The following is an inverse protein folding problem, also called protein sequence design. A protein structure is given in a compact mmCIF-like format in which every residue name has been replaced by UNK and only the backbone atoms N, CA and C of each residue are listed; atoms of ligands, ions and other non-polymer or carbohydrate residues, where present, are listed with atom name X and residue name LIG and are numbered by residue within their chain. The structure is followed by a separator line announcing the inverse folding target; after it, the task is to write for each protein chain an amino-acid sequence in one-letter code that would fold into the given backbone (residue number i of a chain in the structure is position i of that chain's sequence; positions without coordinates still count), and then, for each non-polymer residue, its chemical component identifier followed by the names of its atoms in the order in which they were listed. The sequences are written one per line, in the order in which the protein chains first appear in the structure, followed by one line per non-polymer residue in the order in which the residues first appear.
data_IF_889495210885
#
_entry.id   IF_889495210885
#
_cell.length_a   1.000
_cell.length_b   1.000
_cell.length_c   1.000
_cell.angle_alpha   90.00
_cell.angle_beta   90.00
_cell.angle_gamma   90.00
#
_symmetry.space_group_name_H-M   'P 1'
#
loop_
_entity.id
_entity.type
_entity.pdbx_description
1 polymer ?
#
# COMPACT_ATOMS: atom_id res chain seq x y z
N UNK A 1 -32.39 -38.51 -47.48
CA UNK A 1 -32.17 -38.13 -49.14
C UNK A 1 -32.19 -36.68 -49.25
N UNK A 2 -31.24 -36.05 -49.90
CA UNK A 2 -32.24 -34.75 -50.92
C UNK A 2 -32.96 -33.23 -50.47
N UNK A 3 -32.22 -32.30 -50.31
CA UNK A 3 -31.68 -31.19 -51.27
C UNK A 3 -32.78 -30.19 -51.65
N UNK A 4 -32.40 -29.01 -52.03
CA UNK A 4 -32.87 -27.70 -52.83
C UNK A 4 -34.28 -27.42 -52.06
N UNK A 5 -34.38 -26.31 -52.82
CA UNK A 5 -34.00 -25.19 -53.81
C UNK A 5 -33.85 -23.56 -53.05
N UNK A 6 -32.98 -22.56 -53.59
CA UNK A 6 -33.08 -21.24 -53.98
C UNK A 6 -33.72 -20.76 -55.07
N UNK A 7 -35.05 -20.14 -55.13
CA UNK A 7 -33.87 -18.55 -55.69
C UNK A 7 -35.44 -17.56 -55.67
N UNK A 8 -34.62 -16.44 -55.41
CA UNK A 8 -34.57 -14.91 -55.70
C UNK A 8 -36.20 -14.20 -56.01
N UNK A 9 -36.13 -12.99 -55.10
CA UNK A 9 -36.77 -11.81 -55.87
C UNK A 9 -35.72 -10.38 -56.44
N UNK A 10 -36.04 -9.69 -57.12
CA UNK A 10 -35.61 -8.27 -57.45
C UNK A 10 -36.23 -7.42 -57.84
N UNK A 11 -36.85 -6.28 -57.68
CA UNK A 11 -35.60 -5.12 -57.47
C UNK A 11 -36.30 -3.83 -56.15
N UNK A 12 -36.08 -2.66 -56.10
CA UNK A 12 -35.00 -2.19 -56.41
C UNK A 12 -34.32 -0.81 -55.51
N UNK A 13 -34.01 0.62 -55.98
CA UNK A 13 -33.25 1.57 -55.05
C UNK A 13 -34.40 2.07 -53.94
N UNK A 14 -34.03 2.75 -53.36
CA UNK A 14 -34.19 4.58 -52.77
C UNK A 14 -33.09 5.11 -52.08
N UNK A 15 -32.65 6.01 -52.66
CA UNK A 15 -31.71 6.54 -51.29
C UNK A 15 -32.49 7.40 -50.69
N UNK A 16 -32.21 7.34 -49.31
CA UNK A 16 -32.12 8.49 -48.25
C UNK A 16 -31.06 8.41 -47.21
N UNK A 17 -30.41 9.13 -47.67
CA UNK A 17 -28.90 9.25 -46.90
C UNK A 17 -29.37 9.95 -45.54
N UNK A 18 -28.87 9.69 -44.16
CA UNK A 18 -29.07 10.54 -43.14
C UNK A 18 -27.71 9.75 -42.15
N UNK A 19 -26.76 10.74 -42.37
CA UNK A 19 -25.67 11.41 -40.94
C UNK A 19 -25.45 10.07 -40.29
N UNK A 20 -24.25 9.98 -40.09
CA UNK A 20 -23.42 8.76 -39.01
C UNK A 20 -23.62 9.40 -37.30
N UNK A 21 -24.48 8.51 -36.56
CA UNK A 21 -24.56 9.17 -35.37
C UNK A 21 -23.23 9.20 -34.82
N UNK A 22 -22.47 10.63 -34.72
CA UNK A 22 -21.18 10.64 -33.84
C UNK A 22 -21.50 10.77 -32.53
N UNK A 23 -19.92 9.52 -32.19
CA UNK A 23 -19.52 9.25 -30.52
C UNK A 23 -19.47 10.81 -30.03
N UNK A 24 -20.70 11.17 -29.43
CA UNK A 24 -21.11 12.22 -28.10
C UNK A 24 -21.52 11.64 -27.01
N UNK A 25 -20.66 11.88 -26.33
CA UNK A 25 -21.08 11.83 -24.54
C UNK A 25 -19.98 11.75 -23.71
N UNK A 26 -18.41 11.95 -23.88
CA UNK A 26 -17.20 12.49 -23.20
C UNK A 26 -16.54 13.74 -23.54
N UNK A 27 -17.09 14.84 -24.30
CA UNK A 27 -16.33 15.88 -24.63
C UNK A 27 -16.41 17.48 -24.14
N UNK A 28 -18.04 17.60 -23.66
CA UNK A 28 -18.97 18.59 -23.37
C UNK A 28 -18.71 18.93 -22.09
N UNK A 29 -18.11 18.10 -21.10
CA UNK A 29 -18.32 18.89 -19.58
C UNK A 29 -16.71 19.15 -19.28
N UNK A 30 -16.03 19.39 -19.90
CA UNK A 30 -14.70 20.22 -19.89
C UNK A 30 -15.01 21.51 -20.34
N UNK A 31 -15.67 22.51 -19.43
CA UNK A 31 -15.33 23.96 -19.36
C UNK A 31 -15.80 24.08 -18.09
N UNK A 32 -14.82 25.10 -17.92
CA UNK A 32 -14.64 26.05 -16.92
C UNK A 32 -13.48 26.73 -16.16
N UNK A 33 -12.14 25.49 -16.71
CA UNK A 33 -10.61 26.17 -16.14
C UNK A 33 -9.42 26.66 -17.36
N UNK A 34 -9.04 27.26 -17.33
CA UNK A 34 -7.71 27.36 -18.39
C UNK A 34 -6.68 25.95 -17.70
N UNK A 35 -6.18 25.67 -18.53
CA UNK A 35 -5.43 24.03 -18.12
C UNK A 35 -4.14 24.80 -16.71
N UNK A 36 -3.63 23.86 -15.64
CA UNK A 36 -3.22 24.46 -14.65
C UNK A 36 -1.92 24.26 -15.45
N UNK A 37 -0.86 25.75 -15.17
CA UNK A 37 0.38 26.36 -15.67
C UNK A 37 1.07 25.87 -14.16
N UNK A 38 2.09 24.62 -14.64
CA UNK A 38 2.77 23.69 -13.19
C UNK A 38 3.93 24.86 -13.77
N UNK A 39 4.50 25.49 -14.63
CA UNK A 39 5.42 26.56 -14.75
C UNK A 39 5.17 27.88 -13.67
N UNK A 40 4.08 28.32 -13.61
CA UNK A 40 4.25 29.81 -12.89
C UNK A 40 3.17 29.12 -11.46
N UNK A 41 2.39 28.22 -10.97
CA UNK A 41 1.66 27.84 -10.00
C UNK A 41 2.98 27.07 -9.24
N UNK A 42 4.18 27.31 -8.64
CA UNK A 42 5.19 26.33 -7.76
C UNK A 42 4.76 26.46 -6.23
N UNK A 43 3.39 26.89 -5.76
CA UNK A 43 2.87 26.87 -4.62
C UNK A 43 1.94 25.40 -4.06
N UNK A 44 2.57 24.71 -2.85
CA UNK A 44 1.94 23.30 -2.83
C UNK A 44 0.33 23.50 -2.53
N UNK A 45 0.22 24.82 -1.89
CA UNK A 45 -1.14 24.80 -1.63
C UNK A 45 -1.96 25.09 -3.12
N UNK A 46 -1.59 25.96 -3.90
CA UNK A 46 -2.65 25.91 -5.04
C UNK A 46 -2.73 24.64 -5.91
N UNK A 47 -1.35 23.93 -5.75
CA UNK A 47 -1.47 22.51 -6.84
C UNK A 47 -1.98 21.56 -5.99
N UNK A 48 -2.49 21.53 -4.65
CA UNK A 48 -3.32 21.30 -4.12
C UNK A 48 -4.49 20.88 -4.13
N UNK A 49 -5.24 21.97 -3.86
CA UNK A 49 -6.56 22.78 -4.54
C UNK A 49 -6.49 22.42 -5.99
N UNK A 50 -5.80 22.67 -6.52
CA UNK A 50 -6.26 21.93 -8.30
C UNK A 50 -6.45 20.91 -8.49
N UNK A 51 -5.68 19.66 -7.85
CA UNK A 51 -5.66 18.33 -7.57
C UNK A 51 -7.02 18.07 -6.80
N UNK A 52 -6.99 18.25 -6.06
CA UNK A 52 -8.15 18.03 -5.12
C UNK A 52 -9.67 18.23 -5.94
N UNK A 53 -9.82 19.39 -6.80
CA UNK A 53 -11.05 20.00 -7.51
C UNK A 53 -10.73 18.77 -8.83
N UNK A 54 -10.09 18.52 -9.31
CA UNK A 54 -10.16 17.58 -10.50
C UNK A 54 -10.39 16.25 -10.30
N UNK A 55 -10.05 15.23 -8.98
CA UNK A 55 -10.25 14.34 -8.09
C UNK A 55 -11.29 14.42 -7.76
N UNK A 56 -11.73 15.61 -7.47
CA UNK A 56 -13.53 15.35 -6.87
C UNK A 56 -14.75 15.58 -8.24
N UNK A 57 -14.06 16.06 -9.42
CA UNK A 57 -15.10 15.67 -10.78
C UNK A 57 -14.63 14.27 -11.54
N UNK A 58 -13.32 14.01 -11.14
CA UNK A 58 -12.99 12.22 -11.39
C UNK A 58 -13.75 11.43 -11.09
N UNK A 59 -13.92 11.40 -9.71
CA UNK A 59 -14.63 10.62 -8.53
C UNK A 59 -16.42 10.62 -9.21
N UNK A 60 -16.36 11.71 -9.26
CA UNK A 60 -17.76 11.77 -9.53
C UNK A 60 -18.27 10.97 -11.04
N UNK A 61 -17.29 11.09 -12.16
CA UNK A 61 -17.78 10.00 -13.19
C UNK A 61 -17.25 8.30 -12.95
N UNK A 62 -17.23 8.27 -11.49
CA UNK A 62 -16.57 6.81 -11.54
C UNK A 62 -18.30 5.53 -11.07
N UNK A 63 -18.30 4.86 -11.12
CA UNK A 63 -19.25 4.09 -10.49
C UNK A 63 -18.86 3.86 -9.00
N UNK A 64 -20.32 4.07 -8.34
CA UNK A 64 -20.03 3.75 -6.82
C UNK A 64 -19.69 1.96 -6.85
N UNK A 65 -18.75 2.03 -6.32
CA UNK A 65 -18.34 0.69 -5.72
C UNK A 65 -18.11 0.45 -3.91
N UNK A 66 -17.98 -0.99 -3.58
CA UNK A 66 -17.68 -0.79 -2.46
C UNK A 66 -15.94 -0.35 -1.26
N UNK A 67 -15.87 0.37 -0.54
CA UNK A 67 -14.57 1.02 -0.35
C UNK A 67 -13.93 -0.18 0.04
N UNK A 68 -12.94 0.03 -0.92
CA UNK A 68 -11.19 -1.02 -0.81
C UNK A 68 -10.78 -0.87 1.08
N UNK A 69 -10.67 -2.03 1.60
CA UNK A 69 -9.63 -1.62 2.97
C UNK A 69 -8.37 -2.60 2.24
N UNK A 70 -7.13 -2.44 2.99
CA UNK A 70 -6.12 -3.12 2.82
C UNK A 70 -6.07 -4.37 3.86
N UNK A 71 -6.34 -5.64 3.19
CA UNK A 71 -6.04 -6.87 3.62
C UNK A 71 -4.67 -7.14 4.13
N UNK A 72 -4.53 -7.32 5.58
CA UNK A 72 -3.10 -8.11 6.17
C UNK A 72 -3.38 -9.25 6.65
N UNK A 73 -2.42 -10.09 5.75
CA UNK A 73 -2.32 -11.39 6.45
C UNK A 73 -1.34 -11.89 7.19
N UNK A 74 -1.00 -12.70 7.96
CA UNK A 74 0.04 -13.10 8.97
C UNK A 74 0.25 -14.52 8.24
N UNK A 75 1.28 -14.98 7.79
CA UNK A 75 1.93 -16.25 7.56
C UNK A 75 3.07 -16.40 8.57
N UNK A 76 2.60 -18.09 8.60
CA UNK A 76 3.90 -18.57 9.84
C UNK A 76 3.85 -19.78 9.37
N UNK A 77 4.73 -20.82 9.54
CA UNK A 77 5.02 -22.17 9.09
C UNK A 77 4.04 -22.72 9.91
N UNK A 78 3.92 -24.43 9.46
CA UNK A 78 3.30 -25.18 9.72
C UNK A 78 3.44 -25.55 11.54
N UNK A 79 4.74 -25.30 12.00
CA UNK A 79 5.61 -26.26 12.68
C UNK A 79 6.00 -25.49 14.03
N UNK A 80 5.08 -23.94 14.32
CA UNK A 80 4.89 -23.24 15.09
C UNK A 80 4.04 -21.98 15.12
N UNK A 81 3.51 -21.66 16.19
CA UNK A 81 2.20 -20.57 15.90
C UNK A 81 2.88 -19.33 15.59
N UNK A 82 2.09 -17.97 15.18
CA UNK A 82 2.22 -17.34 15.27
C UNK A 82 3.35 -16.69 16.11
N UNK A 83 4.34 -15.38 15.85
CA UNK A 83 5.24 -14.70 17.12
C UNK A 83 4.31 -14.37 18.30
N UNK A 84 4.50 -13.83 19.55
CA UNK A 84 4.06 -13.62 20.33
C UNK A 84 3.15 -12.16 20.46
N UNK A 85 2.26 -12.05 20.87
CA UNK A 85 1.38 -10.26 20.69
C UNK A 85 1.47 -9.97 19.05
N UNK A 86 1.47 -10.68 18.13
CA UNK A 86 1.52 -10.23 16.55
C UNK A 86 0.50 -9.40 16.57
N UNK A 87 -0.54 -9.77 16.55
CA UNK A 87 -1.77 -8.97 16.16
C UNK A 87 -1.38 -7.64 17.16
N UNK A 88 -1.64 -7.57 18.80
CA UNK A 88 -1.28 -6.08 19.17
C UNK A 88 -0.33 -5.14 18.64
N UNK A 89 1.12 -5.86 18.51
CA UNK A 89 2.28 -4.78 17.78
C UNK A 89 1.54 -4.77 15.96
N UNK A 90 1.22 -5.55 15.18
CA UNK A 90 1.02 -4.99 14.11
C UNK A 90 -0.43 -4.22 14.08
N UNK A 91 -1.37 -4.11 14.92
CA UNK A 91 -2.32 -3.34 15.02
C UNK A 91 -1.78 -2.08 15.34
N UNK A 92 -0.50 -1.55 16.56
CA UNK A 92 -0.35 -0.58 16.85
C UNK A 92 0.58 0.36 15.64
N UNK A 93 1.46 -1.04 14.76
CA UNK A 93 2.06 -0.40 13.48
C UNK A 93 1.41 -0.04 12.42
N UNK A 94 0.71 -0.66 12.39
CA UNK A 94 -0.46 -0.27 11.21
C UNK A 94 -1.24 1.20 11.68
N UNK A 95 -1.13 1.49 12.59
CA UNK A 95 -1.93 2.84 13.46
C UNK A 95 -0.45 4.03 13.05
N UNK A 96 0.36 3.71 13.36
CA UNK A 96 1.39 4.44 13.12
C UNK A 96 1.94 4.71 11.34
N UNK A 97 1.72 4.03 10.57
CA UNK A 97 1.64 4.24 9.55
C UNK A 97 0.55 5.06 9.18
N UNK A 98 -0.75 4.58 9.11
CA UNK A 98 -2.10 5.34 9.53
C UNK A 98 -1.46 6.80 9.55
N UNK A 99 -1.18 7.00 10.36
CA UNK A 99 -0.67 8.29 11.08
C UNK A 99 0.43 9.31 10.19
N UNK A 100 1.31 8.61 9.86
CA UNK A 100 2.15 8.85 8.98
C UNK A 100 1.53 9.28 7.44
N UNK A 101 0.90 8.56 6.77
CA UNK A 101 0.54 9.11 5.79
C UNK A 101 -0.62 10.28 5.80
N UNK A 102 -1.04 10.13 7.06
CA UNK A 102 -2.60 11.11 7.67
C UNK A 102 -1.76 12.35 7.66
N UNK A 103 -0.63 12.59 8.33
CA UNK A 103 0.12 13.86 8.99
C UNK A 103 0.70 14.64 7.49
N UNK A 104 1.35 13.34 6.67
CA UNK A 104 2.25 13.81 5.38
C UNK A 104 1.01 14.59 4.01
N UNK A 105 -0.21 13.88 4.24
CA UNK A 105 -1.49 14.04 2.98
C UNK A 105 -1.84 16.05 3.55
N UNK A 106 -1.96 15.51 5.25
CA UNK A 106 -2.23 16.54 5.63
C UNK A 106 -1.42 17.93 5.42
N UNK A 107 0.11 17.80 5.66
CA UNK A 107 1.24 18.91 5.56
C UNK A 107 1.09 19.14 3.93
N UNK A 108 0.71 18.06 3.16
CA UNK A 108 0.77 18.49 1.08
C UNK A 108 -0.30 19.54 1.02
N UNK A 109 -1.13 19.73 1.95
CA UNK A 109 -2.81 20.43 1.33
C UNK A 109 -3.90 19.81 1.07
N UNK A 110 -3.78 18.13 0.96
CA UNK A 110 -4.72 17.21 0.89
C UNK A 110 -5.68 16.94 1.80
N UNK A 111 -5.42 17.43 3.29
CA UNK A 111 -6.36 17.13 4.44
C UNK A 111 -5.75 15.58 5.21
N UNK A 112 -6.56 15.28 5.71
CA UNK A 112 -6.36 14.25 6.38
C UNK A 112 -6.91 12.69 5.69
N UNK A 113 -6.29 12.75 4.70
CA UNK A 113 -6.48 11.07 3.94
C UNK A 113 -5.61 10.14 4.28
N UNK A 114 -6.02 9.34 4.67
CA UNK A 114 -5.12 7.75 4.82
C UNK A 114 -5.31 6.65 4.45
N UNK A 115 -4.36 5.68 4.38
CA UNK A 115 -4.99 4.14 4.45
C UNK A 115 -5.85 3.72 4.72
N UNK A 116 -7.01 3.06 4.29
CA UNK A 116 -8.16 2.26 4.41
C UNK A 116 -7.69 1.07 4.65
N UNK A 117 -8.09 0.51 6.35
CA UNK A 117 -7.37 -0.94 6.85
C UNK A 117 -8.65 -1.53 6.96
N UNK A 118 -8.59 -3.38 6.58
CA UNK A 118 -9.79 -4.23 7.43
C UNK A 118 -9.94 -3.96 9.17
N UNK A 119 -10.37 -4.18 9.30
CA UNK A 119 -10.96 -3.84 10.77
C UNK A 119 -12.09 -4.67 11.17
N UNK A 120 -11.61 -5.31 12.48
CA UNK A 120 -12.74 -6.36 13.16
C UNK A 120 -12.71 -6.08 14.68
N UNK A 121 -14.06 -5.61 15.07
CA UNK A 121 -14.06 -5.00 16.36
C UNK A 121 -13.12 -3.76 17.01
N UNK A 122 -13.30 -2.98 16.00
CA UNK A 122 -12.37 -1.90 15.83
C UNK A 122 -11.18 -1.70 15.96
N UNK A 123 -10.53 -3.15 15.75
CA UNK A 123 -8.96 -3.39 15.58
C UNK A 123 -8.75 -3.94 14.56
N UNK A 124 -7.70 -4.00 13.94
CA UNK A 124 -6.83 -4.59 12.96
C UNK A 124 -7.44 -5.43 12.51
N UNK A 125 -8.16 -6.15 11.41
CA UNK A 125 -8.15 -7.35 11.14
C UNK A 125 -7.01 -8.24 10.47
N UNK A 126 -6.56 -9.34 10.51
CA UNK A 126 -5.50 -9.53 10.77
C UNK A 126 -5.78 -11.36 10.09
N UNK A 127 -5.57 -11.94 8.83
CA UNK A 127 -6.06 -12.94 8.03
C UNK A 127 -4.60 -13.95 8.75
N UNK A 128 -5.08 -14.75 9.29
CA UNK A 128 -3.69 -15.41 9.63
C UNK A 128 -3.85 -16.69 8.79
N UNK A 129 -2.62 -16.99 8.32
CA UNK A 129 -2.70 -18.17 7.19
C UNK A 129 -1.34 -19.14 7.65
N UNK A 130 -1.61 -20.07 7.96
CA UNK A 130 -0.55 -21.41 8.32
C UNK A 130 0.09 -22.25 7.54
N UNK A 131 1.15 -22.14 6.67
CA UNK A 131 1.98 -22.02 5.85
C UNK A 131 2.21 -23.91 5.93
N UNK A 132 2.20 -24.12 4.63
CA UNK A 132 2.34 -26.11 4.09
C UNK A 132 3.39 -26.34 4.80
N UNK A 133 4.50 -26.41 4.86
CA UNK A 133 6.02 -26.74 5.29
C UNK A 133 6.57 -26.07 6.22
N UNK A 134 7.42 -26.56 7.40
CA UNK A 134 8.07 -26.70 8.72
C UNK A 134 9.21 -25.33 8.33
N UNK A 135 9.60 -24.38 9.40
CA UNK A 135 10.98 -23.73 9.95
C UNK A 135 12.21 -24.81 9.80
N UNK A 136 12.46 -25.66 9.05
CA UNK A 136 13.25 -26.16 8.27
C UNK A 136 13.92 -25.47 7.34
N UNK A 137 14.01 -24.30 6.73
CA UNK A 137 14.59 -23.74 5.57
C UNK A 137 13.66 -23.99 4.37
N UNK A 138 12.60 -24.66 4.19
CA UNK A 138 11.63 -25.00 3.25
C UNK A 138 10.98 -23.65 2.69
N UNK A 139 11.39 -22.44 3.93
CA UNK A 139 10.46 -21.13 3.73
C UNK A 139 12.02 -20.11 3.60
N UNK A 140 12.31 -19.45 2.62
CA UNK A 140 13.80 -18.91 2.82
C UNK A 140 13.16 -17.27 2.15
N UNK A 141 13.76 -15.87 1.86
CA UNK A 141 13.58 -14.66 1.78
C UNK A 141 13.34 -15.07 -0.27
N UNK A 142 13.67 -16.16 -0.65
CA UNK A 142 13.07 -16.43 -1.85
C UNK A 142 11.92 -16.52 -2.20
N UNK A 143 11.54 -17.19 -1.01
CA UNK A 143 9.99 -17.99 -0.94
C UNK A 143 8.69 -17.30 -1.37
N UNK A 144 8.70 -16.35 -1.67
CA UNK A 144 7.70 -15.24 -2.00
C UNK A 144 6.43 -15.65 -2.38
N UNK A 145 6.99 -16.65 -3.88
CA UNK A 145 6.21 -16.82 -4.81
C UNK A 145 5.30 -17.91 -4.25
N UNK A 146 5.77 -18.75 -3.58
CA UNK A 146 5.46 -20.26 -2.94
C UNK A 146 3.92 -19.63 -1.48
N UNK A 147 5.07 -18.57 -1.20
CA UNK A 147 4.09 -17.66 0.44
C UNK A 147 2.59 -16.91 -0.31
N UNK A 148 2.63 -16.57 -1.42
CA UNK A 148 1.81 -15.88 -2.59
C UNK A 148 0.74 -17.10 -3.03
N UNK A 149 1.07 -18.16 -3.32
CA UNK A 149 0.14 -19.23 -3.57
C UNK A 149 -0.92 -19.46 -2.07
N UNK A 150 0.11 -20.24 -1.37
CA UNK A 150 -0.68 -20.63 -0.16
C UNK A 150 -1.61 -19.36 0.65
N UNK A 151 -1.47 -18.32 0.64
CA UNK A 151 -1.83 -17.11 1.00
C UNK A 151 -2.86 -16.59 0.15
N UNK A 152 -2.96 -17.06 -1.30
CA UNK A 152 -3.99 -17.03 -2.46
C UNK A 152 -4.95 -17.81 -2.00
N UNK A 153 -4.58 -18.74 -1.91
CA UNK A 153 -6.02 -20.26 -1.63
C UNK A 153 -6.18 -19.81 -0.31
N UNK A 154 -5.93 -19.54 0.86
CA UNK A 154 -6.61 -19.36 2.29
C UNK A 154 -7.38 -18.31 2.11
N UNK A 155 -7.39 -17.09 1.33
CA UNK A 155 -8.23 -15.80 0.98
C UNK A 155 -9.45 -16.28 0.37
N UNK A 156 -8.82 -17.49 -1.06
CA UNK A 156 -10.39 -18.05 -1.90
C UNK A 156 -11.66 -18.91 -0.84
N UNK A 157 -11.08 -19.30 0.03
CA UNK A 157 -11.02 -20.18 0.92
C UNK A 157 -12.61 -18.99 1.70
N UNK A 158 -11.96 -18.19 2.21
CA UNK A 158 -12.68 -17.20 3.24
C UNK A 158 -13.71 -16.12 2.02
N UNK A 159 -13.85 -16.38 0.94
CA UNK A 159 -14.38 -15.70 -0.34
C UNK A 159 -13.83 -14.13 -0.72
N UNK A 160 -12.62 -13.98 -0.23
CA UNK A 160 -11.66 -12.93 -1.15
C UNK A 160 -11.09 -13.25 -2.34
N UNK A 161 -11.38 -12.44 -3.78
CA UNK A 161 -10.09 -12.51 -4.60
C UNK A 161 -9.12 -12.16 -4.40
N UNK A 162 -7.96 -12.83 -3.95
CA UNK A 162 -6.62 -11.88 -4.04
C UNK A 162 -6.18 -10.97 -5.19
N UNK A 163 -6.29 -11.39 -6.35
CA UNK A 163 -6.25 -11.00 -7.43
C UNK A 163 -6.88 -9.43 -7.81
N UNK A 164 -7.99 -8.92 -6.63
CA UNK A 164 -8.49 -8.06 -6.83
C UNK A 164 -7.97 -6.87 -5.48
N UNK A 165 -7.51 -7.50 -5.08
CA UNK A 165 -7.24 -6.95 -3.71
C UNK A 165 -5.60 -6.35 -3.61
N UNK A 166 -5.33 -4.93 -2.74
CA UNK A 166 -4.05 -4.51 -1.91
C UNK A 166 -3.86 -5.60 -0.69
N UNK A 167 -2.76 -6.40 -1.22
CA UNK A 167 -2.38 -7.00 0.20
C UNK A 167 -1.12 -7.23 0.90
N UNK A 168 -0.85 -6.65 2.12
CA UNK A 168 0.03 -7.09 2.95
C UNK A 168 0.36 -8.33 3.77
N UNK A 169 1.49 -8.83 3.28
CA UNK A 169 2.37 -10.15 3.93
C UNK A 169 3.16 -9.72 5.12
N UNK A 170 2.30 -10.23 6.37
CA UNK A 170 3.28 -10.20 7.12
C UNK A 170 3.89 -11.70 7.58
N UNK A 171 5.44 -11.64 7.23
CA UNK A 171 5.87 -13.48 7.44
C UNK A 171 6.60 -13.39 8.93
N UNK A 172 5.80 -13.83 10.01
CA UNK A 172 6.34 -14.97 11.09
C UNK A 172 7.76 -15.63 10.63
N UNK A 173 8.46 -15.30 9.70
CA UNK A 173 9.87 -16.06 9.50
C UNK A 173 10.77 -15.04 9.87
N UNK A 174 11.19 -15.51 11.47
CA UNK A 174 12.22 -15.37 11.86
C UNK A 174 12.72 -16.06 13.31
N UNK A 175 13.81 -15.74 13.67
CA UNK A 175 14.19 -16.33 14.93
C UNK A 175 14.44 -15.47 16.21
N UNK A 176 13.97 -15.49 16.85
CA UNK A 176 14.65 -14.68 18.29
C UNK A 176 15.49 -15.55 19.49
N UNK A 177 16.14 -15.39 20.04
CA UNK A 177 17.40 -15.96 20.81
C UNK A 177 17.85 -14.75 21.85
N UNK A 178 17.18 -14.24 22.98
CA UNK A 178 17.06 -13.18 24.10
C UNK A 178 17.58 -11.68 22.81
N UNK A 179 18.82 -11.47 22.47
CA UNK A 179 19.09 -10.21 21.60
C UNK A 179 19.63 -10.77 20.63
N UNK A 180 19.59 -11.47 20.13
CA UNK A 180 20.24 -12.56 18.51
C UNK A 180 18.68 -12.63 17.81
N UNK A 181 18.57 -11.72 16.54
CA UNK A 181 17.60 -12.27 15.38
C UNK A 181 18.02 -12.47 14.16
N UNK A 182 17.51 -13.54 13.73
CA UNK A 182 17.97 -13.73 12.59
C UNK A 182 16.37 -13.79 11.17
N UNK A 183 16.42 -13.43 10.13
CA UNK A 183 15.61 -13.18 9.84
C UNK A 183 15.85 -13.47 8.22
N UNK A 184 14.65 -14.23 7.67
CA UNK A 184 14.68 -14.71 6.31
C UNK A 184 13.30 -15.27 5.78
N UNK A 185 12.50 -14.15 5.82
CA UNK A 185 11.24 -13.82 5.44
C UNK A 185 11.41 -12.90 3.97
N UNK A 186 10.71 -12.79 3.04
CA UNK A 186 10.82 -12.14 2.09
C UNK A 186 10.65 -10.50 2.11
N UNK A 187 10.90 -9.96 1.77
CA UNK A 187 10.75 -8.57 1.66
C UNK A 187 10.91 -7.44 0.84
N UNK A 188 9.99 -7.24 0.18
CA UNK A 188 9.19 -6.47 -1.16
C UNK A 188 7.98 -5.99 -1.21
N UNK A 189 7.89 -5.01 -2.38
CA UNK A 189 6.60 -4.94 -2.70
C UNK A 189 6.76 -5.54 -4.48
N UNK A 190 5.20 -5.66 -4.66
CA UNK A 190 5.33 -6.62 -6.29
C UNK A 190 3.97 -6.70 -6.85
N UNK A 191 3.93 -6.34 -7.92
CA UNK A 191 2.35 -6.79 -8.76
C UNK A 191 1.35 -5.39 -8.88
N UNK A 192 1.88 -4.39 -8.37
CA UNK A 192 1.09 -3.46 -7.85
C UNK A 192 0.37 -2.68 -9.44
N UNK A 193 -0.83 -1.80 -9.51
CA UNK A 193 -0.97 -1.21 -10.29
C UNK A 193 -2.24 -0.16 -9.55
N UNK A 194 -2.48 0.81 -10.28
CA UNK A 194 -3.56 1.71 -9.73
C UNK A 194 -5.19 0.96 -9.03
N UNK A 195 -5.16 -0.09 -8.78
CA UNK A 195 -6.19 -1.09 -7.88
C UNK A 195 -6.24 -1.95 -7.17
N UNK A 196 -4.31 -2.51 -7.34
CA UNK A 196 -4.34 -3.68 -6.10
C UNK A 196 -2.75 -3.78 -6.04
N UNK A 197 -1.82 -4.80 -5.59
CA UNK A 197 -0.61 -5.18 -5.32
C UNK A 197 0.04 -5.78 -3.96
N UNK A 198 0.99 -6.25 -4.07
CA UNK A 198 1.19 -7.00 -3.16
C UNK A 198 3.04 -6.57 -2.27
N UNK A 199 2.81 -6.15 -1.35
CA UNK A 199 4.14 -6.41 0.29
C UNK A 199 3.94 -7.65 0.64
N UNK A 200 5.69 -7.98 0.71
CA UNK A 200 6.05 -8.74 1.94
C UNK A 200 6.88 -7.83 2.96
N UNK A 201 6.79 -8.18 4.24
CA UNK A 201 7.43 -7.77 4.75
C UNK A 201 7.56 -8.65 6.24
N UNK A 202 8.44 -8.58 6.99
CA UNK A 202 9.43 -9.42 8.37
C UNK A 202 8.36 -9.28 9.70
N UNK A 203 7.89 -9.94 10.77
CA UNK A 203 7.74 -10.03 11.84
C UNK A 203 8.80 -10.64 12.78
N UNK A 204 8.95 -9.73 13.76
CA UNK A 204 10.05 -10.04 14.86
C UNK A 204 9.82 -9.53 16.47
N UNK A 205 10.13 -10.50 17.55
CA UNK A 205 9.73 -10.06 19.04
C UNK A 205 10.12 -8.92 18.90
N UNK A 206 11.32 -8.70 19.00
CA UNK A 206 11.60 -7.22 18.99
C UNK A 206 10.88 -6.06 18.04
N UNK A 207 10.19 -5.74 17.11
CA UNK A 207 9.52 -5.14 16.18
C UNK A 207 8.46 -4.75 16.76
N UNK A 208 8.43 -3.51 17.32
CA UNK A 208 6.97 -2.32 17.77
C UNK A 208 7.51 -1.12 17.46
N UNK A 209 6.52 0.07 17.70
CA UNK A 209 6.49 1.48 17.55
C UNK A 209 7.21 2.10 18.45
N UNK A 210 7.33 1.35 19.90
CA UNK A 210 7.82 1.92 20.78
C UNK A 210 9.08 1.76 20.71
N UNK A 211 9.97 0.89 20.16
CA UNK A 211 11.39 0.19 19.55
C UNK A 211 11.64 1.62 18.61
N UNK A 212 10.67 2.54 18.07
CA UNK A 212 11.20 3.81 17.28
C UNK A 212 11.85 5.01 18.63
N UNK A 213 11.13 4.68 19.72
CA UNK A 213 11.65 5.93 20.68
C UNK A 213 12.88 6.01 21.02
N UNK A 214 13.34 6.75 21.56
CA UNK A 214 14.33 6.50 22.57
C UNK A 214 14.60 5.84 23.41
N UNK A 215 15.83 5.20 23.32
CA UNK A 215 15.76 3.72 24.07
C UNK A 215 16.79 4.61 25.73
N UNK A 216 16.40 4.45 26.71
CA UNK A 216 17.67 4.65 28.30
C UNK A 216 18.44 3.60 28.07
N UNK A 217 17.81 2.10 27.81
CA UNK A 217 18.68 0.99 28.27
C UNK A 217 19.87 0.73 26.81
N UNK A 218 19.89 1.31 26.00
CA UNK A 218 20.64 1.42 24.81
C UNK A 218 20.93 0.19 24.09
N UNK A 219 19.66 -0.75 24.02
CA UNK A 219 19.79 -1.80 23.70
C UNK A 219 20.24 -2.03 22.10
N UNK A 220 21.51 -3.05 22.48
CA UNK A 220 22.23 -3.38 21.00
C UNK A 220 21.61 -4.84 20.70
N UNK A 221 21.02 -5.05 19.66
CA UNK A 221 20.78 -6.61 18.89
C UNK A 221 21.12 -6.63 18.32
N UNK A 222 21.82 -8.14 17.89
CA UNK A 222 22.79 -8.80 16.86
C UNK A 222 21.85 -9.60 16.27
N UNK A 223 21.81 -8.79 14.58
CA UNK A 223 21.20 -9.11 13.28
C UNK A 223 21.76 -10.03 12.20
N UNK A 224 20.82 -10.86 12.25
CA UNK A 224 21.38 -11.58 11.30
C UNK A 224 20.10 -12.13 9.87
N UNK A 225 20.55 -11.00 8.73
CA UNK A 225 19.55 -11.65 7.64
C UNK A 225 20.15 -12.78 6.70
N UNK A 226 20.29 -12.35 5.67
CA UNK A 226 21.21 -13.50 4.38
C UNK A 226 22.58 -13.19 4.65
N UNK A 227 23.54 -12.42 5.65
CA UNK A 227 24.68 -12.12 5.54
C UNK A 227 24.96 -12.60 6.87
N UNK A 228 26.22 -12.16 7.39
CA UNK A 228 26.58 -12.52 9.47
C UNK A 228 25.55 -11.95 10.22
N UNK A 229 25.97 -11.61 11.87
CA UNK A 229 25.28 -11.11 12.41
C UNK A 229 25.96 -9.82 12.47
N UNK A 230 25.13 -9.05 13.05
CA UNK A 230 25.18 -7.63 12.45
C UNK A 230 25.47 -6.84 14.03
N UNK A 231 26.01 -5.99 14.52
CA UNK A 231 25.07 -5.12 15.92
C UNK A 231 24.56 -4.06 15.30
N UNK A 232 22.73 -3.76 15.89
CA UNK A 232 22.09 -2.43 15.32
C UNK A 232 21.40 -2.37 17.07
N UNK A 233 21.63 -0.92 17.31
CA UNK A 233 20.50 0.03 18.14
C UNK A 233 19.35 -0.77 18.17
N UNK A 234 18.24 -0.88 19.20
CA UNK A 234 16.70 -0.77 18.75
C UNK A 234 16.40 0.11 18.03
N UNK A 235 16.23 1.27 18.31
CA UNK A 235 15.92 2.24 17.42
C UNK A 235 16.53 2.12 15.99
N UNK A 236 17.66 1.92 15.65
CA UNK A 236 17.96 1.16 14.16
C UNK A 236 17.21 0.46 13.38
N UNK A 237 17.41 -0.78 14.71
CA UNK A 237 16.31 -2.18 14.45
C UNK A 237 14.90 -1.83 13.82
N UNK A 238 14.62 -0.93 14.24
CA UNK A 238 12.91 -0.69 14.22
C UNK A 238 12.62 0.39 13.44
N UNK A 239 13.69 1.27 13.26
CA UNK A 239 13.98 2.22 11.54
C UNK A 239 14.10 1.39 10.91
N UNK A 240 14.83 0.42 10.43
CA UNK A 240 15.27 -0.76 9.28
C UNK A 240 13.70 -1.19 8.73
N UNK A 241 13.07 -1.89 10.07
CA UNK A 241 11.94 -2.90 9.90
C UNK A 241 10.84 -2.65 9.53
N UNK A 242 10.08 -1.21 10.18
CA UNK A 242 8.96 -0.74 10.36
C UNK A 242 9.15 0.82 8.55
N UNK A 243 10.55 0.88 8.64
CA UNK A 243 10.46 1.90 7.76
C UNK A 243 10.81 1.08 6.31
N UNK A 244 11.29 0.14 6.35
CA UNK A 244 10.91 -1.21 5.44
C UNK A 244 9.26 -1.50 4.88
N UNK A 245 9.03 -1.77 6.15
CA UNK A 245 7.47 -2.44 5.53
C UNK A 245 6.91 -0.84 5.36
N UNK A 246 6.68 0.26 5.78
CA UNK A 246 5.86 0.71 4.69
C UNK A 246 6.15 1.25 3.47
N UNK A 247 7.58 0.91 2.95
CA UNK A 247 8.22 1.76 2.02
C UNK A 247 7.83 0.68 0.92
N UNK A 248 7.99 -1.07 1.63
CA UNK A 248 7.40 -1.85 0.40
C UNK A 248 6.15 -1.66 0.29
N UNK A 249 5.36 -1.74 1.46
CA UNK A 249 3.40 -1.14 1.32
C UNK A 249 3.47 0.02 0.09
N UNK A 250 4.38 0.98 -0.01
CA UNK A 250 4.30 1.90 -1.08
C UNK A 250 4.38 1.13 -2.53
N UNK A 251 5.37 0.49 -2.39
CA UNK A 251 5.31 -0.24 -3.82
C UNK A 251 3.91 -1.42 -4.00
N UNK A 252 3.70 -1.75 -3.11
CA UNK A 252 2.01 -2.71 -3.15
C UNK A 252 0.57 -1.19 -3.01
N UNK A 253 1.23 -0.38 -3.18
CA UNK A 253 0.30 0.77 -3.24
C UNK A 253 0.70 1.34 -4.51
N UNK A 254 1.42 0.69 -5.49
CA UNK A 254 1.52 1.48 -7.01
C UNK A 254 2.41 2.44 -7.07
N UNK A 255 3.61 2.77 -5.71
CA UNK A 255 4.26 4.14 -5.42
C UNK A 255 5.54 3.46 -5.62
N UNK A 256 6.32 3.65 -7.37
CA UNK A 256 7.45 3.57 -7.51
C UNK A 256 8.73 4.46 -6.83
N UNK A 257 9.82 4.27 -6.82
CA UNK A 257 11.27 5.02 -6.28
C UNK A 257 11.01 6.11 -6.84
N UNK A 258 11.43 7.21 -5.77
CA UNK A 258 11.32 9.02 -6.33
C UNK A 258 12.57 9.41 -5.24
N UNK A 259 12.97 10.52 -5.56
CA UNK A 259 14.00 11.53 -5.66
C UNK A 259 13.43 12.78 -4.78
N UNK A 260 13.80 12.81 -3.37
CA UNK A 260 13.18 14.19 -3.17
C UNK A 260 13.83 15.65 -3.91
N UNK A 261 13.75 16.41 -4.19
CA UNK A 261 14.02 18.09 -4.81
C UNK A 261 14.63 18.21 -3.68
N UNK A 262 15.48 19.43 -4.28
CA UNK A 262 16.07 20.30 -3.42
C UNK A 262 15.80 20.92 -2.47
N UNK A 263 14.20 21.35 -2.79
CA UNK A 263 13.44 21.91 -1.81
C UNK A 263 12.79 20.75 -0.70
N UNK A 264 12.15 19.37 -0.99
CA UNK A 264 11.68 18.82 -0.23
C UNK A 264 12.79 18.18 0.85
N UNK A 265 14.32 18.00 0.30
CA UNK A 265 15.44 17.48 0.73
C UNK A 265 15.13 18.29 2.36
N UNK A 266 15.15 19.30 2.27
CA UNK A 266 15.43 19.72 3.54
C UNK A 266 14.53 19.84 4.75
N UNK A 267 13.47 18.40 4.40
CA UNK A 267 12.22 18.06 5.49
C UNK A 267 12.69 16.50 6.18
N UNK A 268 13.79 16.09 5.15
CA UNK A 268 14.39 14.88 5.44
C UNK A 268 14.40 14.01 4.26
N UNK A 269 14.21 12.43 4.28
CA UNK A 269 14.47 11.34 3.21
C UNK A 269 13.11 11.29 2.63
N UNK A 270 13.06 11.20 1.16
CA UNK A 270 11.60 10.56 0.72
C UNK A 270 11.31 9.22 1.23
N UNK A 271 10.34 8.89 1.33
CA UNK A 271 9.89 7.41 2.07
C UNK A 271 10.06 6.68 0.76
N UNK A 272 9.68 6.92 0.00
CA UNK A 272 10.34 5.90 -1.40
C UNK A 272 11.80 5.92 -1.84
N UNK A 273 12.31 6.57 -1.71
CA UNK A 273 13.95 6.87 -1.90
C UNK A 273 14.38 6.17 -0.65
N UNK A 274 15.81 6.84 -0.14
CA UNK A 274 16.45 5.65 0.99
C UNK A 274 15.41 5.95 2.61
N UNK A 275 13.82 6.52 2.15
CA UNK A 275 13.25 6.84 3.14
C UNK A 275 12.71 5.50 4.25
N UNK A 276 13.18 4.36 3.55
CA UNK A 276 13.20 3.23 4.64
C UNK A 276 13.93 3.55 5.79
N UNK A 277 15.43 3.88 5.78
CA UNK A 277 16.37 4.10 6.82
C UNK A 277 16.64 5.49 7.43
N UNK A 278 15.17 5.91 7.16
CA UNK A 278 15.13 7.05 8.28
C UNK A 278 13.70 6.78 8.80
N UNK A 279 12.88 6.23 8.85
CA UNK A 279 11.44 6.34 9.33
C UNK A 279 11.66 6.51 10.81
N UNK A 280 11.10 7.53 11.22
CA UNK A 280 10.75 7.96 12.61
C UNK A 280 12.08 8.43 13.41
N UNK A 281 13.08 8.55 12.76
CA UNK A 281 14.11 9.27 13.24
C UNK A 281 14.23 10.24 14.06
N UNK A 282 13.34 11.55 13.75
CA UNK A 282 12.82 12.93 14.19
C UNK A 282 12.32 12.26 15.34
N UNK A 283 11.69 10.99 16.08
CA UNK A 283 11.27 10.79 17.82
C UNK A 283 12.81 10.66 18.50
N UNK A 284 14.08 10.50 18.30
CA UNK A 284 15.06 10.34 18.85
C UNK A 284 16.00 11.03 18.14
N UNK A 285 15.73 12.49 17.46
CA UNK A 285 16.65 13.24 16.93
C UNK A 285 18.19 12.95 16.54
N UNK A 286 17.77 11.52 15.62
CA UNK A 286 18.83 11.07 14.60
C UNK A 286 19.14 11.50 13.21
N UNK A 287 18.04 12.42 13.15
CA UNK A 287 17.82 12.79 11.77
C UNK A 287 16.71 13.77 12.10
N UNK A 288 16.09 14.10 10.15
CA UNK A 288 14.73 14.75 10.02
C UNK A 288 14.08 13.72 9.99
N UNK A 289 13.85 12.60 10.23
CA UNK A 289 12.65 11.61 9.66
C UNK A 289 12.84 11.32 7.91
N UNK A 290 11.43 10.87 7.61
CA UNK A 290 11.34 10.55 6.61
C UNK A 290 10.05 11.36 6.10
N UNK A 291 9.56 11.58 4.73
CA UNK A 291 8.50 12.37 4.23
C UNK A 291 7.68 11.50 3.00
N UNK A 292 6.88 12.09 2.49
CA UNK A 292 6.02 11.75 1.19
C UNK A 292 6.44 12.76 0.18
N UNK A 293 6.81 12.49 -0.43
CA UNK A 293 6.80 13.35 -2.20
C UNK A 293 5.68 13.73 -2.40
N UNK A 294 5.58 14.88 -3.04
CA UNK A 294 4.02 15.59 -3.82
C UNK A 294 3.39 14.43 -4.87
N UNK A 295 4.63 13.70 -5.45
CA UNK A 295 4.21 12.77 -6.44
C UNK A 295 4.04 11.38 -6.14
N UNK A 296 4.16 11.58 -5.10
CA UNK A 296 3.80 9.81 -4.04
C UNK A 296 2.46 10.33 -3.60
N UNK A 297 2.22 11.47 -3.09
CA UNK A 297 0.50 11.38 -2.57
C UNK A 297 -0.21 11.71 -3.31
N UNK A 298 -0.29 12.08 -4.83
CA UNK A 298 -1.01 12.33 -5.42
C UNK A 298 -1.69 10.95 -6.50
N UNK A 299 -0.34 10.05 -6.40
CA UNK A 299 -0.70 8.45 -7.00
C UNK A 299 -1.38 8.00 -5.92
N UNK A 300 -1.54 8.02 -4.62
CA UNK A 300 -2.10 7.68 -3.36
C UNK A 300 -3.56 7.78 -3.56
N UNK A 301 -3.97 9.38 -3.87
CA UNK A 301 -5.06 10.20 -3.92
C UNK A 301 -6.03 9.33 -4.96
N UNK A 302 -5.29 8.50 -5.88
CA UNK A 302 -6.39 7.91 -7.00
C UNK A 302 -6.16 6.58 -6.29
N UNK A 303 -5.56 5.99 -5.87
CA UNK A 303 -5.77 4.70 -5.23
C UNK A 303 -7.20 4.43 -4.38
N UNK A 304 -7.91 3.43 -4.31
CA UNK A 304 -8.96 2.62 -3.90
C UNK A 304 -8.74 3.20 -2.48
N UNK A 305 -7.54 2.77 -1.79
CA UNK A 305 -7.49 2.55 -0.14
C UNK A 305 -7.38 3.99 0.28
N UNK A 306 -7.26 4.43 -0.45
CA UNK A 306 -7.52 6.53 0.10
C UNK A 306 -8.45 7.12 -0.27
N UNK A 307 -9.44 6.48 -1.11
CA UNK A 307 -10.54 7.00 -2.09
C UNK A 307 -11.75 7.53 -1.03
N UNK A 308 -11.76 6.48 0.19
CA UNK A 308 -12.78 6.80 1.07
C UNK A 308 -13.01 7.91 2.55
N UNK A 309 -11.58 8.12 2.28
CA UNK A 309 -11.44 9.61 3.37
C UNK A 309 -11.54 10.88 3.14
N UNK A 310 -12.84 11.41 2.76
CA UNK A 310 -12.87 12.68 2.09
C UNK A 310 -13.72 13.02 3.21
N UNK A 311 -13.18 14.01 4.01
CA UNK A 311 -13.36 15.02 5.25
C UNK A 311 -13.75 14.23 6.75
N UNK A 312 -12.89 13.48 6.77
CA UNK A 312 -12.22 13.25 8.36
C UNK A 312 -13.17 12.34 9.19
N UNK A 313 -14.66 12.26 8.42
CA UNK A 313 -15.52 10.93 8.88
C UNK A 313 -15.12 9.62 8.03
N UNK A 314 -14.47 8.67 8.55
CA UNK A 314 -14.49 7.24 8.09
C UNK A 314 -16.61 7.30 7.22
N UNK A 315 -16.21 7.01 6.22
CA UNK A 315 -17.77 6.21 6.19
C UNK A 315 -17.94 5.30 7.51
N UNK A 316 -19.28 5.46 8.21
CA UNK A 316 -19.19 4.39 9.52
C UNK A 316 -19.90 3.20 8.37
N UNK A 317 -19.51 1.94 7.85
CA UNK A 317 -19.68 1.12 7.76
C UNK A 317 -20.92 0.49 8.50
N UNK A 318 -22.26 0.95 8.12
CA UNK A 318 -23.62 0.58 9.04
C UNK A 318 -23.58 -0.70 8.54
N UNK A 319 -24.00 -1.58 9.32
CA UNK A 319 -24.54 -2.97 8.97
C UNK A 319 -22.99 -3.83 8.79
#
# INVERSE_FOLDING_TARGET
MTKNNLVYALWLSGLFGFANSHDLRGSEIRKSHPPFDWSVNQQQASQAEWILNELTDWRKTRPRGPLKALRVVYFHPSDRPPLKNHLERWNGIMGDMQDFYRSEMERLGYGKVTLTLEKEEGKLKMHQVRGKSKDDGSYTYKSGGKIREEVFASLKEKGIDPNLETILIVCGLSKTEGKKVTIYSPYYGMGANHQRGICFTADMEWLSVEGLKPDPSKTILQVKEHRGYEPFSLGRFNTVYLGGAIHELGHGLSLPHNLATKREALRGTALMGAGNYTYRKEWRKEGKGSFLTHASAVRLLAHPLFGGTVHGSAIANEV
#
